data_IF_783824342101
#
_entry.id   IF_783824342101
#
_cell.length_a   1.000
_cell.length_b   1.000
_cell.length_c   1.000
_cell.angle_alpha   90.00
_cell.angle_beta   90.00
_cell.angle_gamma   90.00
#
_symmetry.space_group_name_H-M   'P 1'
#
loop_
_entity.id
_entity.type
_entity.pdbx_description
1 polymer ?
#
# COMPACT_ATOMS: atom_id res chain seq x y z
N UNK A 1 82.84 -80.68 46.35
CA UNK A 1 81.07 -82.00 46.25
C UNK A 1 80.82 -81.69 45.05
N UNK A 2 80.05 -82.61 44.72
CA UNK A 2 79.63 -82.89 43.43
C UNK A 2 78.62 -82.28 42.83
N UNK A 3 78.04 -81.82 41.36
CA UNK A 3 76.76 -81.82 40.97
C UNK A 3 75.95 -82.73 40.34
N UNK A 4 74.83 -82.97 41.13
CA UNK A 4 73.66 -83.96 40.88
C UNK A 4 72.50 -83.19 40.36
N UNK A 5 72.18 -83.80 39.32
CA UNK A 5 71.05 -83.73 38.16
C UNK A 5 69.92 -83.43 39.03
N UNK A 6 69.09 -82.74 38.59
CA UNK A 6 67.14 -83.30 38.07
C UNK A 6 66.47 -82.27 37.33
N UNK A 7 65.27 -82.88 36.88
CA UNK A 7 65.20 -83.19 35.97
C UNK A 7 64.12 -82.17 34.57
N UNK A 8 64.74 -82.25 33.19
CA UNK A 8 63.33 -81.80 32.32
C UNK A 8 61.98 -82.37 32.50
N UNK A 9 60.99 -81.48 32.93
CA UNK A 9 59.57 -81.55 33.40
C UNK A 9 59.04 -81.56 31.90
N UNK A 10 58.17 -82.06 31.28
CA UNK A 10 57.50 -82.21 29.99
C UNK A 10 56.58 -80.95 30.05
N UNK A 11 56.52 -80.29 28.93
CA UNK A 11 55.33 -79.29 29.28
C UNK A 11 54.06 -79.82 28.39
N UNK A 12 52.83 -80.02 28.62
CA UNK A 12 51.77 -80.10 28.20
C UNK A 12 51.43 -79.48 27.27
N UNK A 13 51.15 -80.11 25.60
CA UNK A 13 50.83 -79.33 24.41
C UNK A 13 49.75 -78.80 24.68
N UNK A 14 49.43 -77.83 24.52
CA UNK A 14 48.36 -76.70 24.62
C UNK A 14 47.76 -76.65 22.98
N UNK A 15 46.14 -77.79 22.80
CA UNK A 15 45.79 -78.04 21.75
C UNK A 15 45.35 -76.56 21.08
N UNK A 16 45.40 -76.33 19.75
CA UNK A 16 44.75 -74.94 19.83
C UNK A 16 43.03 -74.52 19.87
N UNK A 17 42.57 -73.49 19.87
CA UNK A 17 41.45 -73.24 20.24
C UNK A 17 40.23 -73.61 19.29
N UNK A 18 39.41 -73.92 19.15
CA UNK A 18 38.10 -73.85 17.40
C UNK A 18 38.41 -72.47 17.03
N UNK A 19 38.87 -72.25 15.90
CA UNK A 19 38.53 -71.46 15.27
C UNK A 19 37.04 -70.75 15.19
N UNK A 20 36.81 -69.41 15.35
CA UNK A 20 35.59 -68.32 15.19
C UNK A 20 34.72 -69.21 13.77
N UNK A 21 33.49 -69.71 14.28
CA UNK A 21 32.10 -69.87 12.79
C UNK A 21 31.75 -68.29 12.91
N UNK A 22 32.22 -67.81 12.02
CA UNK A 22 31.90 -66.06 11.26
C UNK A 22 30.28 -66.75 10.84
N UNK A 23 29.10 -66.91 11.33
CA UNK A 23 28.06 -67.05 11.32
C UNK A 23 27.80 -65.33 10.16
N UNK A 24 28.14 -65.41 9.04
CA UNK A 24 27.70 -64.69 8.11
C UNK A 24 26.27 -64.53 7.45
N UNK A 25 26.21 -64.37 8.24
CA UNK A 25 24.47 -63.96 7.99
C UNK A 25 24.32 -63.73 6.18
N UNK A 26 23.37 -64.19 5.55
CA UNK A 26 23.03 -64.06 4.27
C UNK A 26 23.19 -62.41 3.57
N UNK A 27 24.29 -62.26 2.94
CA UNK A 27 24.23 -60.81 2.50
C UNK A 27 23.07 -60.97 1.52
N UNK A 28 22.12 -60.02 2.39
CA UNK A 28 21.05 -59.54 0.65
C UNK A 28 21.26 -59.30 -0.44
N UNK A 29 21.63 -59.80 -1.31
CA UNK A 29 22.19 -59.31 -2.66
C UNK A 29 20.96 -58.25 -3.17
N UNK A 30 20.74 -57.38 -3.53
CA UNK A 30 19.95 -56.14 -4.14
C UNK A 30 19.41 -57.13 -5.53
N UNK A 31 17.79 -57.34 -4.83
CA UNK A 31 17.36 -57.74 -6.22
C UNK A 31 16.69 -56.58 -7.01
N UNK A 32 16.83 -56.88 -9.21
CA UNK A 32 16.66 -56.71 -9.66
C UNK A 32 15.20 -55.44 -9.91
N UNK A 33 14.49 -56.15 -9.69
CA UNK A 33 13.21 -55.60 -8.65
C UNK A 33 12.89 -54.44 -8.18
N UNK A 34 13.99 -54.57 -6.85
CA UNK A 34 14.18 -53.35 -5.49
C UNK A 34 14.64 -52.08 -6.28
N UNK A 35 15.35 -52.15 -6.89
CA UNK A 35 15.93 -51.42 -8.07
C UNK A 35 15.05 -50.75 -8.96
N UNK A 36 14.05 -51.49 -9.68
CA UNK A 36 13.16 -50.89 -10.94
C UNK A 36 12.16 -49.93 -9.96
N UNK A 37 11.65 -50.63 -8.46
CA UNK A 37 10.52 -50.11 -7.65
C UNK A 37 11.44 -48.65 -7.21
N UNK A 38 12.77 -48.62 -6.73
CA UNK A 38 13.59 -47.44 -6.16
C UNK A 38 13.23 -46.66 -7.30
N UNK A 39 14.08 -46.68 -8.79
CA UNK A 39 13.77 -45.59 -9.51
C UNK A 39 12.43 -45.41 -10.14
N UNK A 40 11.11 -45.99 -9.77
CA UNK A 40 9.48 -45.98 -10.28
C UNK A 40 9.51 -45.05 -9.61
N UNK A 41 9.45 -45.59 -7.84
CA UNK A 41 9.61 -43.96 -7.27
C UNK A 41 10.00 -42.83 -7.02
N UNK A 42 11.63 -42.48 -7.53
CA UNK A 42 11.98 -41.58 -7.80
C UNK A 42 12.12 -40.81 -8.60
N UNK A 43 11.69 -41.21 -9.51
CA UNK A 43 10.75 -40.51 -10.87
C UNK A 43 9.54 -39.87 -10.49
N UNK A 44 8.62 -41.09 -9.51
CA UNK A 44 6.91 -40.38 -8.99
C UNK A 44 7.72 -38.93 -8.19
N UNK A 45 8.66 -39.50 -7.47
CA UNK A 45 9.45 -38.11 -6.50
C UNK A 45 9.30 -37.01 -7.51
N UNK A 46 10.21 -37.26 -8.27
CA UNK A 46 10.82 -36.11 -9.22
C UNK A 46 9.78 -35.45 -9.81
N UNK A 47 8.94 -35.91 -10.37
CA UNK A 47 7.51 -35.41 -10.99
C UNK A 47 6.85 -35.00 -10.43
N UNK A 48 6.30 -34.81 -9.05
CA UNK A 48 5.97 -34.00 -8.05
C UNK A 48 6.32 -32.93 -7.42
N UNK A 49 7.92 -33.11 -7.35
CA UNK A 49 8.72 -31.71 -6.76
C UNK A 49 8.88 -30.84 -8.33
N UNK A 50 8.51 -31.81 -9.78
CA UNK A 50 8.47 -30.68 -10.66
C UNK A 50 7.24 -29.87 -11.10
N UNK A 51 6.42 -30.67 -10.47
CA UNK A 51 5.09 -30.16 -10.35
C UNK A 51 4.60 -28.96 -9.57
N UNK A 52 5.14 -29.02 -8.33
CA UNK A 52 5.10 -28.52 -7.08
C UNK A 52 6.28 -27.00 -7.38
N UNK A 53 7.49 -27.30 -7.58
CA UNK A 53 7.89 -25.76 -8.36
C UNK A 53 7.25 -25.00 -9.43
N UNK A 54 6.38 -26.20 -10.45
CA UNK A 54 5.68 -25.19 -11.72
C UNK A 54 4.08 -24.53 -10.59
N UNK A 55 3.82 -24.69 -9.98
CA UNK A 55 2.40 -23.70 -9.27
C UNK A 55 2.96 -22.96 -8.31
N UNK A 56 4.45 -22.99 -7.85
CA UNK A 56 4.95 -21.95 -7.00
C UNK A 56 5.42 -20.43 -8.20
N UNK A 57 5.54 -20.86 -9.56
CA UNK A 57 6.39 -19.49 -10.13
C UNK A 57 4.83 -18.87 -11.17
N UNK A 58 3.95 -19.61 -10.80
CA UNK A 58 2.38 -18.88 -11.13
C UNK A 58 1.84 -18.03 -9.96
N UNK A 59 2.05 -18.46 -8.36
CA UNK A 59 1.50 -17.89 -7.66
C UNK A 59 2.61 -15.88 -7.33
N UNK A 60 3.61 -16.41 -7.55
CA UNK A 60 4.71 -15.17 -7.17
C UNK A 60 3.94 -13.88 -8.13
N UNK A 61 3.64 -13.79 -9.34
CA UNK A 61 3.28 -12.97 -9.80
C UNK A 61 1.89 -11.91 -9.51
N UNK A 62 0.79 -13.31 -8.80
CA UNK A 62 -0.20 -13.24 -7.87
C UNK A 62 0.08 -12.43 -6.83
N UNK A 63 1.14 -12.82 -5.81
CA UNK A 63 1.49 -12.62 -4.55
C UNK A 63 1.59 -10.84 -4.90
N UNK A 64 2.88 -10.55 -5.55
CA UNK A 64 3.08 -8.77 -6.39
C UNK A 64 1.62 -7.95 -7.10
N UNK A 65 1.03 -8.75 -7.75
CA UNK A 65 -0.29 -7.79 -7.98
C UNK A 65 -1.02 -7.41 -6.72
N UNK A 66 -1.01 -8.40 -5.73
CA UNK A 66 -2.52 -7.82 -4.37
C UNK A 66 -1.64 -7.00 -3.85
N UNK A 67 0.29 -6.94 -3.37
CA UNK A 67 0.91 -6.07 -2.74
C UNK A 67 0.41 -4.74 -3.55
N UNK A 68 0.38 -4.26 -5.00
CA UNK A 68 0.29 -3.37 -6.01
C UNK A 68 -0.86 -2.77 -5.35
N UNK A 69 -1.81 -3.51 -5.48
CA UNK A 69 -3.45 -3.43 -4.94
C UNK A 69 -3.88 -2.73 -4.16
N UNK A 70 -2.88 -3.37 -3.13
CA UNK A 70 -2.96 -3.12 -1.61
C UNK A 70 -2.73 -1.82 -1.56
N UNK A 71 -1.45 -1.60 -1.60
CA UNK A 71 -0.35 0.06 -2.06
C UNK A 71 -1.27 1.08 -2.53
N UNK A 72 -1.87 0.77 -3.83
CA UNK A 72 -2.74 1.73 -4.65
C UNK A 72 -4.01 2.12 -3.36
N UNK A 73 -4.48 1.23 -2.79
CA UNK A 73 -5.86 1.05 -2.26
C UNK A 73 -5.36 1.91 -1.10
N UNK A 74 -4.31 2.40 -0.28
CA UNK A 74 -3.95 3.14 0.77
C UNK A 74 -3.66 3.92 0.52
N UNK A 75 -3.05 4.73 -0.75
CA UNK A 75 -2.73 5.83 -1.43
C UNK A 75 -4.27 6.34 -1.61
N UNK A 76 -5.39 5.80 -1.92
CA UNK A 76 -6.41 6.27 -2.54
C UNK A 76 -7.44 6.36 -1.38
N UNK A 77 -7.31 5.55 0.02
CA UNK A 77 -7.90 6.12 1.20
C UNK A 77 -7.41 7.18 1.52
N UNK A 78 -5.64 7.66 1.52
CA UNK A 78 -5.17 8.63 1.76
C UNK A 78 -5.81 9.84 1.15
N UNK A 79 -5.38 10.00 0.26
CA UNK A 79 -6.33 10.88 -0.82
C UNK A 79 -7.26 11.38 -0.76
N UNK A 80 -8.36 9.94 -0.56
CA UNK A 80 -10.00 10.74 0.20
C UNK A 80 -9.68 11.18 1.09
N UNK A 81 -9.24 10.91 2.33
CA UNK A 81 -8.75 11.61 3.42
C UNK A 81 -8.51 12.99 3.71
N UNK A 82 -7.03 13.02 2.99
CA UNK A 82 -6.13 14.46 2.24
C UNK A 82 -7.57 15.52 2.10
N UNK A 83 -7.68 15.26 1.08
CA UNK A 83 -8.76 16.15 -0.06
C UNK A 83 -10.47 16.35 0.52
N UNK A 84 -10.96 15.33 1.78
CA UNK A 84 -12.22 15.52 2.62
C UNK A 84 -11.87 16.83 3.70
N UNK A 85 -10.69 16.79 4.29
CA UNK A 85 -9.82 17.79 4.93
C UNK A 85 -9.76 19.32 4.25
N UNK A 86 -9.77 19.23 3.17
CA UNK A 86 -9.39 20.92 2.87
C UNK A 86 -10.60 21.91 3.64
N UNK A 87 -10.08 22.67 3.75
CA UNK A 87 -10.60 24.13 3.91
C UNK A 87 -11.63 24.24 3.09
N UNK A 88 -12.84 25.31 3.33
CA UNK A 88 -13.02 26.01 2.45
C UNK A 88 -13.43 27.25 2.65
N UNK A 89 -13.13 27.44 3.89
CA UNK A 89 -13.59 28.67 4.48
C UNK A 89 -12.31 29.37 5.23
N UNK A 90 -11.57 30.10 5.63
CA UNK A 90 -10.60 30.22 6.62
C UNK A 90 -11.09 31.08 7.95
N UNK A 91 -10.69 31.28 8.60
CA UNK A 91 -11.05 31.56 10.02
C UNK A 91 -11.16 33.30 10.31
N UNK A 92 -11.00 33.87 9.43
CA UNK A 92 -11.06 35.06 8.91
C UNK A 92 -12.69 35.50 7.84
N UNK A 93 -13.39 33.87 7.55
CA UNK A 93 -14.14 34.24 6.18
C UNK A 93 -13.72 33.91 5.08
N UNK A 94 -12.21 34.62 4.58
CA UNK A 94 -12.16 34.25 3.40
C UNK A 94 -12.46 32.87 2.61
N UNK A 95 -12.80 32.80 1.52
CA UNK A 95 -12.65 31.62 0.77
C UNK A 95 -11.46 30.84 0.62
N UNK A 96 -11.46 30.04 0.57
CA UNK A 96 -9.85 29.16 0.72
C UNK A 96 -9.83 28.77 -0.62
N UNK A 97 -8.73 29.30 -1.54
CA UNK A 97 -8.75 28.62 -2.87
C UNK A 97 -7.72 27.27 -3.35
N UNK A 98 -8.38 26.70 -4.34
CA UNK A 98 -8.28 25.47 -4.67
C UNK A 98 -7.44 25.78 -5.57
N UNK A 99 -6.05 26.01 -6.19
CA UNK A 99 -5.74 26.06 -7.49
C UNK A 99 -4.87 24.78 -8.21
N UNK A 100 -5.35 24.38 -9.29
CA UNK A 100 -4.94 23.25 -10.04
C UNK A 100 -4.21 23.29 -11.37
N UNK A 101 -3.62 22.14 -12.18
CA UNK A 101 -3.50 22.46 -13.22
C UNK A 101 -3.14 20.42 -13.40
N UNK A 102 -3.59 20.30 -14.77
CA UNK A 102 -3.84 18.65 -15.04
C UNK A 102 -2.50 17.60 -14.37
N UNK A 103 -1.38 18.32 -13.71
CA UNK A 103 -0.24 17.37 -13.23
C UNK A 103 -0.16 17.80 -11.93
N UNK A 104 -0.81 18.61 -11.06
CA UNK A 104 -0.45 19.24 -9.88
C UNK A 104 -1.71 19.90 -8.87
N UNK A 105 -2.14 19.75 -7.67
CA UNK A 105 -3.20 20.31 -7.26
C UNK A 105 -2.60 20.98 -5.61
N UNK A 106 -3.22 21.85 -5.54
CA UNK A 106 -2.85 22.57 -4.40
C UNK A 106 -4.38 23.45 -3.51
N UNK A 107 -3.62 22.99 -2.55
CA UNK A 107 -5.34 23.95 -1.47
C UNK A 107 -4.92 23.97 -0.12
N UNK A 108 -5.60 23.86 0.62
CA UNK A 108 -5.51 24.17 2.13
C UNK A 108 -6.03 23.87 2.66
N UNK A 109 -5.60 22.67 3.77
CA UNK A 109 -5.65 21.73 4.92
C UNK A 109 -5.57 22.52 6.66
N UNK A 110 -5.96 21.78 7.76
CA UNK A 110 -6.02 21.64 9.05
C UNK A 110 -4.33 21.32 8.77
N UNK A 111 -3.72 21.96 9.85
CA UNK A 111 -2.44 21.20 9.83
C UNK A 111 -2.42 20.24 11.26
N UNK A 112 -1.25 19.21 10.63
CA UNK A 112 -1.49 17.66 11.89
C UNK A 112 -0.41 18.49 13.14
N UNK A 113 -1.33 18.43 14.00
CA UNK A 113 -0.73 19.16 15.75
C UNK A 113 0.46 18.34 15.94
N UNK A 114 0.57 17.08 15.35
CA UNK A 114 1.84 16.26 15.50
C UNK A 114 3.42 16.73 14.96
N UNK A 115 2.90 17.28 14.01
CA UNK A 115 4.27 17.50 12.97
C UNK A 115 4.20 19.01 12.27
N UNK A 116 3.39 19.94 12.51
CA UNK A 116 2.98 20.83 11.96
C UNK A 116 2.41 22.28 12.90
N UNK A 117 3.12 23.15 12.75
CA UNK A 117 2.51 24.50 13.96
C UNK A 117 1.83 25.36 13.19
N UNK A 118 0.91 25.83 13.55
CA UNK A 118 0.18 26.98 12.45
C UNK A 118 -1.42 26.89 12.04
N UNK A 119 -2.10 25.63 12.24
CA UNK A 119 -3.38 25.87 12.39
C UNK A 119 -3.91 25.05 10.77
N UNK A 120 -3.37 25.83 9.89
CA UNK A 120 -3.66 25.29 8.48
C UNK A 120 -2.54 25.29 7.68
N UNK A 121 -2.51 24.18 6.66
CA UNK A 121 -0.96 23.97 6.19
C UNK A 121 -1.58 24.02 4.56
N UNK A 122 -0.64 24.20 3.43
CA UNK A 122 -0.84 24.10 2.41
C UNK A 122 -0.18 22.74 1.81
N UNK A 123 -1.39 22.15 1.29
CA UNK A 123 -0.71 21.07 0.89
C UNK A 123 -0.82 20.80 -0.83
N UNK A 124 0.30 20.50 -1.36
CA UNK A 124 0.55 20.36 -3.18
C UNK A 124 0.86 19.15 -3.23
N UNK A 125 -0.03 18.12 -4.04
CA UNK A 125 0.29 16.91 -4.58
C UNK A 125 0.89 17.38 -6.11
N UNK A 126 1.88 16.49 -6.68
CA UNK A 126 2.21 16.41 -7.52
C UNK A 126 3.46 14.93 -7.93
N UNK A 127 3.41 15.48 -9.37
CA UNK A 127 4.26 14.21 -9.60
C UNK A 127 5.73 14.64 -9.87
N UNK A 128 6.51 14.25 -8.84
CA UNK A 128 8.21 14.29 -9.10
C UNK A 128 9.08 13.46 -9.34
N UNK A 129 10.68 13.83 -10.03
CA UNK A 129 11.34 12.95 -10.26
C UNK A 129 12.26 12.69 -8.77
N UNK A 130 12.11 11.22 -8.55
CA UNK A 130 13.61 10.95 -6.72
C UNK A 130 14.27 10.69 -7.36
N UNK A 131 15.47 10.49 -6.28
CA UNK A 131 16.69 10.59 -6.20
C UNK A 131 17.65 9.46 -7.60
N UNK A 132 16.34 8.63 -7.88
CA UNK A 132 16.78 7.48 -8.78
C UNK A 132 16.19 7.73 -10.06
N UNK A 133 16.15 8.74 -10.28
CA UNK A 133 15.26 9.11 -11.61
C UNK A 133 14.11 8.50 -11.98
N UNK A 134 13.27 7.99 -11.08
CA UNK A 134 12.05 7.61 -11.19
C UNK A 134 10.79 8.47 -11.02
N UNK A 135 10.14 8.38 -11.37
CA UNK A 135 8.55 9.69 -11.24
C UNK A 135 7.72 8.94 -9.98
N UNK A 136 7.92 9.64 -8.93
CA UNK A 136 6.66 9.62 -7.61
C UNK A 136 5.79 10.22 -7.33
N UNK A 137 4.39 9.78 -7.41
CA UNK A 137 3.63 11.08 -6.53
C UNK A 137 3.99 11.40 -5.00
N UNK A 138 3.87 12.73 -5.22
CA UNK A 138 4.82 13.28 -3.95
C UNK A 138 3.23 14.32 -3.28
N UNK A 139 3.27 14.49 -1.81
CA UNK A 139 2.73 15.29 -1.45
C UNK A 139 3.50 15.79 -0.60
N UNK A 140 3.27 17.20 -0.72
CA UNK A 140 4.04 18.19 -0.11
C UNK A 140 3.37 18.86 0.61
N UNK A 141 3.54 19.54 2.34
CA UNK A 141 2.88 20.33 2.63
C UNK A 141 4.02 21.58 3.43
N UNK A 142 2.96 22.69 3.36
CA UNK A 142 4.00 24.03 4.01
C UNK A 142 2.55 24.57 4.93
N UNK A 143 3.18 24.41 6.14
CA UNK A 143 2.30 25.23 7.25
C UNK A 143 2.68 26.84 7.11
N UNK A 144 1.16 27.44 6.93
CA UNK A 144 1.14 28.87 6.77
C UNK A 144 1.63 29.93 7.72
N UNK A 145 2.41 29.38 8.43
CA UNK A 145 3.16 30.43 9.40
C UNK A 145 4.90 30.64 8.99
N UNK A 146 5.52 29.51 8.64
CA UNK A 146 6.44 29.44 8.07
C UNK A 146 6.84 30.60 7.02
N UNK A 147 6.94 31.98 7.30
CA UNK A 147 7.77 32.30 6.23
C UNK A 147 8.97 31.92 5.68
N UNK A 148 9.80 30.96 5.99
CA UNK A 148 10.63 30.06 5.37
C UNK A 148 10.12 29.47 4.42
N UNK A 149 10.73 29.08 3.58
CA UNK A 149 10.81 28.23 2.10
C UNK A 149 11.66 27.09 3.01
N UNK A 150 11.86 26.54 4.23
CA UNK A 150 12.19 24.77 4.59
C UNK A 150 11.51 24.27 3.78
N UNK A 151 12.11 23.18 2.98
CA UNK A 151 11.73 22.45 2.02
C UNK A 151 12.09 21.21 2.79
N UNK A 152 10.57 21.47 3.61
CA UNK A 152 10.27 19.69 4.37
C UNK A 152 10.40 18.95 2.93
N UNK A 153 10.91 17.60 3.65
CA UNK A 153 10.76 16.37 2.09
C UNK A 153 9.33 15.98 1.96
N UNK A 154 9.66 15.94 0.55
CA UNK A 154 7.94 15.13 0.22
C UNK A 154 7.49 13.77 0.63
N UNK A 155 6.25 13.76 1.28
CA UNK A 155 5.97 12.36 1.71
C UNK A 155 5.52 11.74 0.33
N UNK A 156 6.39 10.42 -0.18
CA UNK A 156 6.30 9.77 -1.38
C UNK A 156 5.34 9.09 -0.94
N UNK A 157 4.01 9.35 -1.38
CA UNK A 157 2.97 8.13 -1.51
C UNK A 157 3.03 6.72 -2.56
N UNK A 158 3.63 7.02 -3.55
CA UNK A 158 3.37 6.08 -4.51
C UNK A 158 4.92 6.14 -5.96
N UNK A 159 5.80 5.41 -5.92
CA UNK A 159 6.90 4.74 -7.10
C UNK A 159 6.24 4.47 -7.69
N UNK A 160 7.13 4.43 -9.19
CA UNK A 160 6.98 4.05 -10.46
C UNK A 160 6.19 4.59 -11.31
N UNK A 161 5.64 5.90 -11.19
CA UNK A 161 4.38 6.86 -11.54
C UNK A 161 5.07 6.67 -12.68
N UNK A 162 3.81 6.51 -14.29
CA UNK A 162 4.28 7.21 -15.52
C UNK A 162 3.89 8.69 -15.52
N UNK A 163 2.04 8.49 -15.21
CA UNK A 163 1.22 9.88 -15.54
C UNK A 163 0.58 10.48 -14.54
N UNK A 164 0.44 11.60 -13.68
CA UNK A 164 -0.61 12.04 -13.86
C UNK A 164 -1.74 12.60 -14.30
N UNK A 165 -3.13 12.71 -14.17
CA UNK A 165 -4.15 13.51 -14.24
C UNK A 165 -4.95 14.13 -13.56
N UNK A 166 -4.95 15.00 -13.82
CA UNK A 166 -5.66 15.80 -12.36
C UNK A 166 -7.08 16.92 -13.59
N UNK A 167 -8.32 16.71 -13.15
CA UNK A 167 -9.39 17.14 -13.76
C UNK A 167 -10.16 17.37 -12.54
N UNK A 168 -10.91 18.59 -12.52
CA UNK A 168 -11.83 19.72 -11.97
C UNK A 168 -13.22 20.06 -12.41
N UNK A 169 -13.98 19.45 -11.40
CA UNK A 169 -16.09 19.60 -11.47
C UNK A 169 -16.35 20.48 -11.19
N UNK A 170 -16.47 21.48 -12.05
CA UNK A 170 -17.82 22.55 -11.64
C UNK A 170 -19.21 21.94 -11.47
N UNK A 171 -20.11 22.32 -10.44
CA UNK A 171 -21.31 22.13 -10.48
C UNK A 171 -22.00 23.07 -11.44
N UNK A 172 -22.70 22.18 -12.57
CA UNK A 172 -23.84 22.58 -13.72
C UNK A 172 -25.02 22.98 -12.84
N UNK A 173 -25.96 23.84 -13.01
CA UNK A 173 -27.25 23.77 -12.92
C UNK A 173 -27.84 22.44 -12.60
N UNK A 174 -27.84 21.73 -13.51
CA UNK A 174 -28.32 20.00 -13.60
C UNK A 174 -27.53 19.55 -12.83
N UNK A 175 -26.65 19.52 -12.05
CA UNK A 175 -26.17 19.04 -10.66
C UNK A 175 -24.94 17.96 -11.69
N UNK A 176 -24.46 18.22 -13.18
CA UNK A 176 -24.08 17.01 -13.67
C UNK A 176 -22.26 18.06 -13.35
N UNK A 177 -21.22 17.39 -13.41
CA UNK A 177 -19.78 17.95 -13.63
C UNK A 177 -19.72 18.39 -14.42
N UNK A 178 -19.21 19.50 -15.01
CA UNK A 178 -18.37 20.58 -15.97
C UNK A 178 -17.03 19.93 -15.82
N UNK A 179 -16.21 19.10 -16.67
CA UNK A 179 -14.77 18.97 -15.73
C UNK A 179 -14.02 19.55 -16.87
N UNK A 180 -13.36 20.18 -15.96
CA UNK A 180 -11.73 20.97 -16.79
C UNK A 180 -10.37 20.34 -16.31
N UNK A 181 -9.66 20.81 -17.34
CA UNK A 181 -8.36 20.19 -17.32
C UNK A 181 -7.41 21.02 -16.36
N UNK A 182 -7.70 22.20 -16.32
CA UNK A 182 -6.92 23.43 -15.43
C UNK A 182 -8.27 24.14 -14.61
N UNK A 183 -7.52 24.40 -13.11
CA UNK A 183 -8.53 25.31 -12.57
C UNK A 183 -7.38 26.19 -11.39
N UNK A 184 -6.79 27.41 -12.25
CA UNK A 184 -6.17 28.20 -11.56
C UNK A 184 -6.87 29.39 -11.87
N UNK A 185 -7.72 29.73 -12.56
CA UNK A 185 -8.26 31.03 -12.35
C UNK A 185 -9.61 31.35 -11.12
N UNK A 186 -9.36 32.08 -10.54
CA UNK A 186 -10.19 32.56 -9.39
C UNK A 186 -11.40 32.99 -9.63
N UNK A 187 -12.19 33.37 -10.78
CA UNK A 187 -13.64 33.41 -11.06
C UNK A 187 -14.22 31.99 -11.05
N UNK A 188 -13.76 31.03 -10.60
CA UNK A 188 -13.92 29.82 -10.94
C UNK A 188 -14.91 29.07 -9.42
N UNK A 189 -14.29 29.80 -8.62
CA UNK A 189 -14.50 29.17 -7.31
C UNK A 189 -13.55 27.76 -6.89
N UNK A 190 -14.17 27.41 -6.04
CA UNK A 190 -13.55 26.20 -5.57
C UNK A 190 -14.18 24.78 -6.46
N UNK A 191 -13.85 23.71 -6.55
CA UNK A 191 -14.37 22.75 -7.46
C UNK A 191 -15.16 21.90 -6.57
N UNK A 192 -16.32 21.28 -7.27
CA UNK A 192 -17.00 20.58 -6.39
C UNK A 192 -16.37 18.90 -6.18
N UNK A 193 -15.74 18.65 -7.32
CA UNK A 193 -15.58 17.32 -7.44
C UNK A 193 -13.26 17.40 -8.16
N UNK A 194 -13.03 16.54 -7.23
CA UNK A 194 -11.75 16.20 -8.55
C UNK A 194 -11.37 14.65 -8.97
N UNK A 195 -11.07 14.60 -10.18
CA UNK A 195 -10.48 13.31 -10.28
C UNK A 195 -9.47 12.81 -10.62
N UNK A 196 -8.66 12.24 -10.12
CA UNK A 196 -7.34 11.81 -10.13
C UNK A 196 -7.17 10.28 -10.82
N UNK A 197 -6.63 10.44 -11.97
CA UNK A 197 -5.77 9.38 -12.94
C UNK A 197 -4.70 9.19 -12.61
N UNK A 198 -4.06 7.98 -12.37
CA UNK A 198 -2.45 7.61 -11.91
C UNK A 198 -2.12 6.40 -12.86
N UNK A 199 -1.30 6.32 -13.99
CA UNK A 199 -0.37 5.15 -14.30
C UNK A 199 0.85 4.96 -13.98
N UNK A 200 0.52 3.92 -13.72
CA UNK A 200 2.06 2.98 -13.39
C UNK A 200 2.86 2.98 -14.50
N UNK A 201 4.17 2.72 -14.24
CA UNK A 201 5.09 2.58 -15.05
C UNK A 201 5.62 0.83 -14.81
N UNK A 202 5.35 0.74 -13.92
CA UNK A 202 6.10 -0.99 -13.34
C UNK A 202 5.61 -1.75 -14.17
N UNK A 203 4.26 -1.48 -14.55
CA UNK A 203 3.36 -2.62 -14.93
C UNK A 203 2.61 -4.09 -13.54
N UNK A 204 3.34 -3.48 -12.58
CA UNK A 204 2.75 -4.18 -11.08
C UNK A 204 1.47 -4.09 -10.71
N UNK A 205 0.53 -3.10 -10.88
CA UNK A 205 -0.14 -2.89 -10.77
C UNK A 205 -1.56 -2.35 -11.56
N UNK A 206 -3.22 -2.23 -11.90
CA UNK A 206 -3.38 -1.19 -12.08
C UNK A 206 -3.58 -0.26 -11.70
N UNK A 207 -3.67 1.34 -12.43
CA UNK A 207 -2.84 2.45 -12.42
C UNK A 207 -4.63 2.93 -10.93
N UNK A 208 -4.58 4.03 -10.91
CA UNK A 208 -5.66 4.45 -9.40
C UNK A 208 -6.10 5.69 -10.52
N UNK A 209 -7.80 5.79 -10.60
CA UNK A 209 -9.16 6.45 -10.92
C UNK A 209 -9.64 6.45 -9.81
N UNK A 210 -9.63 7.85 -9.29
CA UNK A 210 -10.69 8.06 -8.32
C UNK A 210 -11.07 9.50 -8.03
N UNK A 211 -12.54 9.68 -7.57
CA UNK A 211 -13.16 11.04 -7.57
C UNK A 211 -12.77 11.34 -6.13
N UNK A 212 -12.62 12.63 -5.89
CA UNK A 212 -12.48 13.39 -4.38
C UNK A 212 -13.85 14.25 -4.74
N UNK A 213 -14.64 14.79 -3.17
CA UNK A 213 -14.97 16.08 -3.43
C UNK A 213 -13.59 16.55 -1.92
N UNK A 214 -13.60 17.69 -2.32
CA UNK A 214 -12.03 18.65 -1.72
C UNK A 214 -12.64 19.39 -1.04
N UNK A 215 -14.32 19.88 -0.98
CA UNK A 215 -14.60 20.27 0.45
C UNK A 215 -16.28 19.98 1.14
N UNK A 216 -16.16 18.65 1.62
CA UNK A 216 -17.26 18.07 2.05
C UNK A 216 -17.93 18.64 3.17
N UNK A 217 -17.44 19.99 4.25
CA UNK A 217 -17.65 20.30 5.12
C UNK A 217 -17.66 21.57 4.59
N UNK A 218 -18.88 21.73 3.88
CA UNK A 218 -19.97 23.38 3.60
C UNK A 218 -21.23 22.38 3.31
N UNK A 219 -21.99 22.60 4.39
CA UNK A 219 -23.58 22.33 4.01
C UNK A 219 -24.36 23.91 4.26
N UNK A 220 -24.39 24.60 2.74
CA UNK A 220 -24.74 26.21 3.14
C UNK A 220 -26.16 25.45 3.87
N UNK A 221 -26.36 26.61 4.82
CA UNK A 221 -27.80 26.29 5.69
C UNK A 221 -28.52 26.96 4.53
N UNK A 222 -29.65 25.54 4.48
CA UNK A 222 -30.51 26.03 3.45
C UNK A 222 -31.47 27.51 2.76
N UNK A 223 -31.35 28.36 2.19
CA UNK A 223 -31.48 29.16 2.11
C UNK A 223 -33.09 29.24 2.16
N UNK A 224 -33.69 29.44 2.91
CA UNK A 224 -34.91 29.74 2.31
C UNK A 224 -36.11 29.08 2.04
N UNK A 225 -36.84 28.44 2.76
CA UNK A 225 -38.03 28.03 2.33
C UNK A 225 -38.92 28.51 3.41
N UNK A 226 -39.69 29.85 3.29
CA UNK A 226 -41.24 30.11 4.11
C UNK A 226 -41.62 29.33 4.79
N UNK A 227 -41.49 29.87 6.73
CA UNK A 227 -43.12 31.12 6.77
C UNK A 227 -42.94 31.70 7.80
N UNK A 228 -42.38 32.77 7.58
CA UNK A 228 -42.77 34.06 8.27
C UNK A 228 -44.28 34.04 8.45
N UNK A 229 -45.06 33.27 9.14
CA UNK A 229 -46.55 33.49 9.27
C UNK A 229 -47.03 32.40 10.21
N UNK A 230 -46.43 33.08 11.74
CA UNK A 230 -47.53 33.32 13.15
C UNK A 230 -47.15 34.41 13.66
N UNK A 231 -46.42 35.33 13.70
CA UNK A 231 -46.85 36.64 14.58
C UNK A 231 -47.22 38.17 14.24
N UNK A 232 -47.66 37.72 12.69
CA UNK A 232 -48.49 39.01 12.44
C UNK A 232 -50.22 38.95 12.74
N UNK A 233 -50.14 37.79 12.92
CA UNK A 233 -52.12 37.41 13.20
C UNK A 233 -52.10 37.73 14.54
N UNK A 234 -51.49 38.92 14.95
CA UNK A 234 -52.24 38.99 17.07
C UNK A 234 -51.94 40.80 17.12
N UNK A 235 -52.13 41.51 16.26
CA UNK A 235 -52.35 42.78 16.83
C UNK A 235 -53.09 43.64 15.48
N UNK A 236 -54.21 43.24 15.52
CA UNK A 236 -55.86 44.16 14.48
C UNK A 236 -56.85 43.23 14.41
N UNK A 237 -57.49 43.85 15.73
CA UNK A 237 -58.97 44.17 15.74
C UNK A 237 -58.91 45.17 16.93
N UNK A 238 -59.40 47.07 16.19
CA UNK A 238 -59.87 47.57 16.91
C UNK A 238 -61.60 47.93 17.10
N UNK A 239 -61.55 48.23 19.06
CA UNK A 239 -63.11 48.61 18.72
C UNK A 239 -63.46 49.41 18.16
N UNK A 240 -64.74 50.07 17.66
CA UNK A 240 -66.02 50.45 17.65
C UNK A 240 -67.48 49.80 17.13
N UNK A 241 -68.33 49.89 17.53
CA UNK A 241 -68.71 50.90 18.11
C UNK A 241 -70.06 50.39 19.37
#
# INVERSE_FOLDING_TARGET
MPALRLPMRDAPQRSPPPAPSMDAGPEAGMTLVELLVAMALLSLIALFALQGIGSLRWAAPIAGRLDAAEEASLVAAHLRRTFGEAVALLPDGTPAALIGTPDSVRFLAPADPLLESGGIAAITLSVEPAADDTLVLAERRKPSRLQQDEKRDANILLRGVKALRLAYGATNEDGSPEWRADWSDPALGTPALVRIELERADGKGRGLDLIVHPMSAFQAPAAGSDTVNSAAQKMASPART
#
